data_IF_698343375778
#
_entry.id   IF_698343375778
#
_cell.length_a   1.000
_cell.length_b   1.000
_cell.length_c   1.000
_cell.angle_alpha   90.00
_cell.angle_beta   90.00
_cell.angle_gamma   90.00
#
_symmetry.space_group_name_H-M   'P 1'
#
loop_
_entity.id
_entity.type
_entity.pdbx_description
1 polymer ?
#
# COMPACT_ATOMS: atom_id res chain seq x y z
N UNK A 1 -21.14 1.90 55.92
CA UNK A 1 -22.01 2.83 55.32
C UNK A 1 -21.94 2.31 53.72
N UNK A 2 -23.01 2.06 53.34
CA UNK A 2 -23.00 2.25 51.47
C UNK A 2 -23.06 3.58 51.39
N UNK A 3 -22.26 4.17 50.70
CA UNK A 3 -23.13 5.70 50.81
C UNK A 3 -23.48 5.78 49.20
N UNK A 4 -23.34 4.49 47.84
CA UNK A 4 -24.23 4.36 47.01
C UNK A 4 -25.52 4.30 47.38
N UNK A 5 -25.91 3.27 48.16
CA UNK A 5 -27.23 3.21 48.84
C UNK A 5 -28.03 4.28 48.56
N UNK A 6 -28.04 5.32 48.70
CA UNK A 6 -28.81 6.86 48.67
C UNK A 6 -29.28 7.18 46.94
N UNK A 7 -28.37 5.99 46.45
CA UNK A 7 -28.90 6.84 44.67
C UNK A 7 -28.19 8.38 44.45
N UNK A 8 -26.75 8.66 44.98
CA UNK A 8 -26.54 10.11 44.75
C UNK A 8 -26.19 11.15 43.52
N UNK A 9 -26.12 9.85 42.47
CA UNK A 9 -25.98 10.25 41.56
C UNK A 9 -26.93 10.58 40.42
N UNK A 10 -27.15 11.45 39.53
CA UNK A 10 -28.13 11.75 39.07
C UNK A 10 -28.20 12.00 37.60
N UNK A 11 -29.41 11.80 36.86
CA UNK A 11 -29.42 11.91 35.45
C UNK A 11 -28.21 10.90 34.40
N UNK A 12 -28.61 9.80 35.25
CA UNK A 12 -27.92 8.07 34.71
C UNK A 12 -26.81 8.28 34.82
N UNK A 13 -26.14 8.94 35.59
CA UNK A 13 -24.56 8.78 36.43
C UNK A 13 -24.70 7.33 37.10
N UNK A 14 -23.39 6.70 36.85
CA UNK A 14 -23.09 5.29 38.05
C UNK A 14 -22.54 5.84 39.15
N UNK A 15 -22.53 5.49 40.10
CA UNK A 15 -22.45 5.47 41.56
C UNK A 15 -21.32 4.63 41.86
N UNK A 16 -19.72 4.38 42.07
CA UNK A 16 -19.20 3.62 42.68
C UNK A 16 -18.42 4.28 43.99
N UNK A 17 -18.48 3.19 44.88
CA UNK A 17 -18.14 3.47 45.96
C UNK A 17 -16.65 3.47 46.62
N UNK A 18 -16.26 4.10 47.04
CA UNK A 18 -14.84 4.46 48.27
C UNK A 18 -14.77 4.21 49.28
N UNK A 19 -13.29 4.90 49.91
CA UNK A 19 -13.08 4.21 51.32
C UNK A 19 -14.09 5.40 51.76
N UNK A 20 -15.13 5.98 52.84
CA UNK A 20 -15.81 6.90 53.27
C UNK A 20 -16.20 8.38 52.77
N UNK A 21 -16.22 7.80 50.93
CA UNK A 21 -16.71 8.78 49.56
C UNK A 21 -17.51 7.86 48.54
N UNK A 22 -18.26 8.42 48.31
CA UNK A 22 -18.59 8.17 46.79
C UNK A 22 -18.62 8.60 45.43
N UNK A 23 -18.01 8.06 44.25
CA UNK A 23 -18.11 9.01 42.92
C UNK A 23 -19.24 8.90 42.11
N UNK A 24 -19.63 9.52 41.11
CA UNK A 24 -20.33 9.36 40.54
C UNK A 24 -19.33 9.48 38.85
N UNK A 25 -19.15 8.58 38.48
CA UNK A 25 -19.11 8.38 36.85
C UNK A 25 -20.26 9.39 35.90
N UNK A 26 -20.37 9.92 35.51
CA UNK A 26 -21.28 10.93 34.76
C UNK A 26 -21.41 10.21 33.10
N UNK A 27 -22.67 10.36 32.79
CA UNK A 27 -23.00 9.92 30.81
C UNK A 27 -22.46 10.80 29.95
N UNK A 28 -22.12 10.94 29.08
CA UNK A 28 -21.94 12.26 28.06
C UNK A 28 -22.84 13.15 28.05
N UNK A 29 -22.15 14.00 28.00
CA UNK A 29 -22.76 15.56 27.86
C UNK A 29 -23.47 16.01 29.36
N UNK A 30 -22.84 15.40 30.44
CA UNK A 30 -23.05 15.68 31.75
C UNK A 30 -21.96 15.81 33.18
N UNK A 31 -21.93 17.23 33.88
CA UNK A 31 -20.83 16.97 34.90
C UNK A 31 -21.48 17.22 35.44
N UNK A 32 -20.41 17.75 36.89
CA UNK A 32 -20.68 17.64 38.26
C UNK A 32 -20.55 16.59 38.97
N UNK A 33 -20.59 16.96 40.67
CA UNK A 33 -20.12 15.74 41.58
C UNK A 33 -21.03 14.41 41.79
N UNK A 34 -22.49 14.95 41.42
CA UNK A 34 -23.68 13.77 41.02
C UNK A 34 -23.98 13.87 39.69
N UNK A 35 -23.32 14.72 38.88
CA UNK A 35 -23.89 14.42 37.14
C UNK A 35 -25.19 15.60 37.07
N UNK A 36 -25.30 16.62 38.29
CA UNK A 36 -26.27 17.48 38.37
C UNK A 36 -26.39 18.33 37.20
N UNK A 37 -24.81 18.44 36.20
CA UNK A 37 -24.61 19.81 35.49
C UNK A 37 -25.03 19.09 33.69
N UNK A 38 -25.27 20.06 32.63
CA UNK A 38 -25.19 19.22 31.65
C UNK A 38 -23.65 19.96 31.39
N UNK A 39 -22.69 18.89 30.49
CA UNK A 39 -21.30 19.77 30.14
C UNK A 39 -22.02 20.81 29.19
N UNK A 40 -21.76 21.81 29.21
CA UNK A 40 -21.50 23.39 27.95
C UNK A 40 -20.61 23.22 27.83
N UNK A 41 -20.14 22.22 26.31
CA UNK A 41 -18.85 22.75 25.30
C UNK A 41 -19.04 24.63 25.68
N UNK A 42 -18.87 24.86 26.41
CA UNK A 42 -18.28 26.37 25.73
C UNK A 42 -16.92 27.23 26.79
N UNK A 43 -15.82 26.37 25.03
CA UNK A 43 -14.19 26.58 25.32
C UNK A 43 -14.64 28.31 24.78
N UNK A 44 -14.25 29.13 26.01
CA UNK A 44 -14.14 30.80 25.64
C UNK A 44 -13.14 31.24 24.66
N UNK A 45 -13.44 31.87 23.52
CA UNK A 45 -12.90 32.44 22.82
C UNK A 45 -11.84 33.16 23.41
N UNK A 46 -10.47 33.16 23.08
CA UNK A 46 -9.45 33.71 23.44
C UNK A 46 -8.10 32.70 23.70
N UNK A 47 -7.12 32.94 22.30
CA UNK A 47 -6.03 32.49 21.98
C UNK A 47 -5.77 30.68 21.70
N UNK A 48 -6.21 30.68 20.61
CA UNK A 48 -6.00 29.65 19.80
C UNK A 48 -4.02 28.78 20.68
N UNK A 49 -3.95 28.17 21.43
CA UNK A 49 -2.63 28.21 21.98
C UNK A 49 -2.45 26.78 20.69
N UNK A 50 -1.86 27.10 19.55
CA UNK A 50 -1.20 25.83 18.61
C UNK A 50 -1.00 24.59 19.53
N UNK A 51 -1.09 23.21 19.39
CA UNK A 51 -0.77 22.49 19.98
C UNK A 51 0.49 22.30 21.05
N UNK A 52 0.52 22.17 21.66
CA UNK A 52 1.64 22.63 22.90
C UNK A 52 2.85 21.92 23.04
N UNK A 53 2.78 20.83 22.16
CA UNK A 53 3.52 19.76 21.81
C UNK A 53 4.87 20.29 20.37
N UNK A 54 3.87 21.52 19.35
CA UNK A 54 4.29 22.02 18.43
C UNK A 54 4.93 23.68 18.66
N UNK A 55 4.26 23.89 19.57
CA UNK A 55 4.81 25.41 20.06
C UNK A 55 5.27 25.65 21.86
N UNK A 56 6.38 26.11 21.79
CA UNK A 56 7.55 26.16 22.81
C UNK A 56 7.79 27.68 23.58
N UNK A 57 7.69 27.95 24.44
CA UNK A 57 8.55 29.71 24.93
C UNK A 57 10.18 29.67 24.14
N UNK A 58 10.37 30.50 23.51
CA UNK A 58 12.03 31.07 23.54
C UNK A 58 12.68 31.03 24.75
N UNK A 59 14.28 30.89 24.77
CA UNK A 59 15.01 31.06 25.50
C UNK A 59 15.57 32.73 25.28
N UNK A 60 15.18 33.22 26.02
CA UNK A 60 15.55 35.05 25.90
C UNK A 60 16.68 35.26 26.90
N UNK A 61 17.67 35.77 26.27
CA UNK A 61 19.21 36.74 27.26
C UNK A 61 18.73 37.88 27.01
N UNK A 62 19.26 39.02 28.15
CA UNK A 62 19.58 40.44 27.91
C UNK A 62 21.02 39.81 27.35
N UNK A 63 21.37 41.02 26.32
CA UNK A 63 22.54 41.41 25.41
C UNK A 63 22.51 42.64 25.43
N UNK A 64 23.14 43.40 25.97
CA UNK A 64 23.91 44.96 25.35
C UNK A 64 22.35 45.67 25.16
N UNK A 65 21.75 45.52 26.31
CA UNK A 65 20.24 46.45 26.30
C UNK A 65 19.38 45.93 25.33
N UNK A 66 19.20 44.89 24.61
CA UNK A 66 18.50 44.25 23.56
C UNK A 66 17.99 42.83 24.45
N UNK A 67 17.09 42.55 24.00
CA UNK A 67 16.69 40.90 24.59
C UNK A 67 16.65 39.69 23.04
N UNK A 68 17.70 39.32 23.16
CA UNK A 68 17.88 38.09 21.85
C UNK A 68 17.15 36.80 22.33
N UNK A 69 16.26 36.10 22.03
CA UNK A 69 15.53 35.00 22.04
C UNK A 69 16.33 34.28 21.25
N UNK A 70 16.12 33.22 21.36
CA UNK A 70 16.11 31.81 20.62
C UNK A 70 15.63 30.67 21.01
N UNK A 71 15.38 29.71 19.78
CA UNK A 71 14.24 28.30 19.89
C UNK A 71 15.14 27.22 20.50
N UNK A 72 15.41 26.60 20.06
CA UNK A 72 15.89 24.58 20.37
C UNK A 72 15.65 24.48 18.68
N UNK A 73 16.64 23.25 18.45
CA UNK A 73 17.07 23.09 17.08
C UNK A 73 14.70 22.59 16.54
N UNK A 74 15.07 22.61 15.35
CA UNK A 74 13.61 22.50 14.62
C UNK A 74 12.47 22.96 14.54
N UNK A 75 12.97 24.50 15.32
CA UNK A 75 12.27 25.28 16.07
C UNK A 75 12.47 26.91 15.24
N UNK A 76 11.53 27.79 14.66
CA UNK A 76 11.73 29.03 14.47
C UNK A 76 10.49 30.05 15.29
N UNK A 77 11.68 31.17 15.58
CA UNK A 77 10.88 32.30 16.40
C UNK A 77 10.04 32.79 15.47
N UNK A 78 8.47 32.66 15.70
CA UNK A 78 7.76 33.84 15.53
C UNK A 78 6.95 34.34 16.35
N UNK A 79 6.12 35.56 15.83
CA UNK A 79 6.03 36.95 16.41
C UNK A 79 6.98 37.82 16.80
N UNK A 80 5.92 38.93 17.18
CA UNK A 80 6.77 40.26 17.74
C UNK A 80 7.53 40.48 19.19
N UNK A 81 8.79 41.56 19.29
CA UNK A 81 9.36 41.44 20.13
C UNK A 81 8.34 42.39 21.60
N UNK A 82 7.90 40.92 22.56
CA UNK A 82 7.15 40.67 23.37
C UNK A 82 6.22 39.37 23.59
N UNK A 83 5.99 39.14 22.53
CA UNK A 83 5.31 37.98 22.47
C UNK A 83 5.72 37.00 21.96
N UNK A 84 7.16 36.98 21.35
CA UNK A 84 7.87 35.75 20.97
C UNK A 84 7.93 34.34 21.24
N UNK A 85 7.27 33.26 20.13
CA UNK A 85 6.59 32.27 20.50
C UNK A 85 7.78 31.01 19.59
N UNK A 86 8.54 30.38 19.74
CA UNK A 86 9.13 29.08 18.88
C UNK A 86 8.33 28.40 18.63
N UNK A 87 7.95 28.19 17.22
CA UNK A 87 6.57 27.33 16.37
C UNK A 87 7.80 26.51 15.59
N UNK A 88 7.24 24.96 15.82
CA UNK A 88 7.53 24.11 15.15
C UNK A 88 7.71 24.41 13.84
N UNK A 89 9.04 23.82 13.19
CA UNK A 89 9.07 23.70 11.83
C UNK A 89 9.03 21.95 10.97
N UNK A 90 7.87 22.67 10.60
CA UNK A 90 7.25 21.66 10.08
C UNK A 90 8.03 20.79 8.49
N UNK A 91 8.76 20.33 8.87
CA UNK A 91 9.33 19.58 7.40
C UNK A 91 8.38 18.58 6.26
N UNK A 92 7.51 18.15 6.76
CA UNK A 92 6.49 17.68 5.89
C UNK A 92 6.11 18.59 5.17
N UNK A 93 6.19 19.58 5.66
CA UNK A 93 4.80 20.54 4.73
C UNK A 93 6.20 21.63 3.57
N UNK A 94 7.67 21.64 4.44
CA UNK A 94 8.62 22.45 4.07
C UNK A 94 9.37 21.73 2.80
N UNK A 95 9.46 20.67 2.58
CA UNK A 95 9.95 19.29 1.48
C UNK A 95 8.52 18.80 0.59
N UNK A 96 7.48 18.69 1.52
CA UNK A 96 6.09 18.71 0.48
C UNK A 96 5.73 18.95 -0.81
N UNK A 97 6.69 20.28 -1.18
CA UNK A 97 5.89 21.21 -2.27
C UNK A 97 7.08 20.81 -3.79
N UNK A 98 6.46 21.02 -4.63
CA UNK A 98 6.78 20.37 -6.08
C UNK A 98 7.92 21.57 -6.20
N UNK A 99 9.09 20.62 -6.80
CA UNK A 99 10.35 20.91 -6.98
C UNK A 99 11.58 21.10 -5.81
N UNK A 100 11.11 20.19 -4.81
CA UNK A 100 12.34 20.14 -3.61
C UNK A 100 12.50 18.41 -3.64
N UNK A 101 13.52 17.96 -3.27
CA UNK A 101 13.95 16.69 -2.88
C UNK A 101 13.24 16.08 -1.92
N UNK A 102 12.24 14.83 -2.58
CA UNK A 102 12.17 14.29 -1.91
C UNK A 102 12.44 13.52 -0.05
N UNK A 103 11.98 14.12 0.87
CA UNK A 103 12.33 14.13 2.49
C UNK A 103 12.10 12.30 2.81
N UNK A 104 11.09 11.81 2.37
CA UNK A 104 10.68 10.48 3.08
C UNK A 104 10.45 9.88 1.87
N UNK A 105 10.83 8.59 1.11
CA UNK A 105 10.36 7.45 -0.13
C UNK A 105 8.82 6.96 0.07
N UNK A 106 8.14 7.39 1.46
CA UNK A 106 6.88 7.33 1.63
C UNK A 106 6.07 8.55 2.14
N UNK A 107 5.78 7.70 3.30
CA UNK A 107 4.92 9.09 4.44
C UNK A 107 5.55 10.04 5.04
N UNK A 108 5.61 11.22 5.25
CA UNK A 108 6.32 12.06 6.28
C UNK A 108 5.46 12.33 7.79
N UNK A 109 5.81 12.02 8.81
CA UNK A 109 5.21 12.66 9.73
C UNK A 109 6.14 13.43 10.89
N UNK A 110 5.38 14.69 11.03
CA UNK A 110 5.78 15.84 11.69
C UNK A 110 5.97 15.45 12.96
N UNK A 111 7.05 16.09 14.04
CA UNK A 111 7.24 15.49 15.40
C UNK A 111 7.59 16.80 15.75
N UNK A 112 7.58 16.82 17.31
CA UNK A 112 8.10 18.29 17.96
C UNK A 112 10.05 18.57 17.63
N UNK A 113 9.89 19.44 17.22
CA UNK A 113 11.61 19.90 16.66
C UNK A 113 11.84 18.40 15.86
N UNK A 114 10.86 17.49 15.09
CA UNK A 114 12.00 16.96 14.05
C UNK A 114 11.01 16.45 12.85
N UNK A 115 10.74 15.17 12.28
CA UNK A 115 10.26 14.46 11.33
C UNK A 115 10.11 13.12 11.57
N UNK A 116 9.56 12.42 10.88
CA UNK A 116 10.17 10.90 10.73
C UNK A 116 9.37 10.55 9.60
N UNK A 117 10.12 9.37 9.06
CA UNK A 117 9.60 8.84 7.78
C UNK A 117 8.58 7.50 8.54
N UNK A 118 7.68 7.52 7.97
CA UNK A 118 6.71 5.96 8.29
C UNK A 118 6.76 5.58 6.73
N UNK A 119 6.58 4.21 6.52
CA UNK A 119 6.43 2.99 5.38
C UNK A 119 4.81 2.25 5.91
N UNK A 120 4.52 2.27 4.61
CA UNK A 120 3.11 1.48 4.24
C UNK A 120 3.37 0.15 5.24
N UNK A 121 2.15 0.15 5.52
CA UNK A 121 1.62 -1.68 6.14
C UNK A 121 2.35 -2.63 5.36
N UNK A 122 3.27 -3.69 5.81
CA UNK A 122 4.31 -4.69 4.88
C UNK A 122 5.40 -4.44 4.74
N UNK A 123 5.92 -2.58 4.82
CA UNK A 123 7.03 -2.33 4.61
C UNK A 123 8.00 -1.80 6.10
N UNK A 124 9.28 -2.03 6.30
CA UNK A 124 10.57 -1.54 7.45
C UNK A 124 10.98 -0.82 6.87
N UNK A 125 11.39 0.55 7.64
CA UNK A 125 12.57 1.31 7.72
C UNK A 125 13.39 1.09 7.32
N UNK A 126 14.91 1.25 6.02
CA UNK A 126 16.07 1.31 6.53
C UNK A 126 16.93 2.35 7.47
N UNK A 127 18.15 1.55 7.57
CA UNK A 127 19.40 2.73 8.66
C UNK A 127 19.14 3.72 7.85
N UNK A 128 18.87 4.20 6.73
CA UNK A 128 18.68 5.71 6.47
C UNK A 128 17.66 6.76 6.93
N UNK A 129 16.76 5.85 7.59
CA UNK A 129 15.35 6.21 8.01
C UNK A 129 14.32 7.16 7.36
N UNK A 130 15.12 6.53 6.02
CA UNK A 130 13.92 7.47 4.73
C UNK A 130 13.60 6.86 3.71
N UNK A 131 14.01 5.54 3.67
CA UNK A 131 13.83 4.36 2.53
C UNK A 131 13.27 3.61 2.98
N UNK A 132 11.97 2.71 2.70
CA UNK A 132 11.30 1.41 2.91
C UNK A 132 11.70 0.35 2.20
N UNK A 133 11.82 -0.59 2.78
CA UNK A 133 11.81 -2.23 1.79
C UNK A 133 11.44 -3.45 2.37
N UNK A 134 10.86 -3.53 1.50
CA UNK A 134 9.34 -4.36 2.08
C UNK A 134 9.41 -5.70 2.88
N UNK A 135 8.70 -6.55 3.15
CA UNK A 135 8.92 -7.10 4.37
C UNK A 135 8.70 -8.37 4.17
N UNK A 136 9.91 -9.30 3.59
CA UNK A 136 9.37 -10.70 2.77
C UNK A 136 9.07 -11.66 3.76
N UNK A 137 7.35 -12.12 3.73
CA UNK A 137 7.20 -12.74 4.72
C UNK A 137 7.72 -14.32 4.85
N UNK A 138 7.41 -14.37 3.34
CA UNK A 138 7.89 -16.20 2.80
C UNK A 138 9.20 -16.79 3.61
N UNK A 139 9.72 -15.30 4.00
CA UNK A 139 10.84 -16.23 5.11
C UNK A 139 10.60 -16.02 6.44
N UNK A 140 9.46 -15.31 6.46
CA UNK A 140 9.41 -15.53 8.32
C UNK A 140 8.25 -16.96 8.82
N UNK A 141 9.18 -17.47 9.77
CA UNK A 141 8.53 -18.82 10.20
C UNK A 141 7.04 -18.37 10.62
N UNK A 142 6.60 -17.08 11.09
CA UNK A 142 5.12 -16.61 11.40
C UNK A 142 4.09 -16.89 10.06
N UNK A 143 4.69 -16.66 9.36
CA UNK A 143 3.49 -16.85 7.81
C UNK A 143 3.70 -18.22 6.91
N UNK A 144 3.09 -18.59 7.87
CA UNK A 144 3.17 -20.34 6.84
C UNK A 144 1.79 -20.91 6.18
N UNK A 145 1.52 -20.41 4.73
CA UNK A 145 0.73 -20.62 3.70
C UNK A 145 0.31 -22.06 3.72
N UNK A 146 -1.27 -22.60 3.58
CA UNK A 146 -1.63 -23.76 4.11
C UNK A 146 -0.83 -24.90 3.51
N UNK A 147 -1.10 -26.01 3.72
CA UNK A 147 -0.41 -27.25 3.15
C UNK A 147 -1.05 -27.59 1.77
N UNK A 148 0.30 -28.02 0.75
CA UNK A 148 -0.36 -27.73 -0.63
C UNK A 148 -0.18 -26.16 -1.82
N UNK A 149 0.10 -25.61 -0.71
CA UNK A 149 0.12 -23.65 -1.42
C UNK A 149 1.37 -23.64 -1.40
N UNK A 150 1.63 -22.54 -2.12
CA UNK A 150 3.18 -22.11 -2.01
C UNK A 150 3.36 -20.84 -1.95
N UNK A 151 4.40 -20.25 -1.26
CA UNK A 151 4.14 -18.56 -0.89
C UNK A 151 4.62 -17.79 -1.48
N UNK A 152 4.11 -16.77 -1.72
CA UNK A 152 4.95 -15.67 -3.13
C UNK A 152 4.93 -14.21 -2.34
N UNK A 153 5.85 -14.14 -2.55
CA UNK A 153 6.40 -12.52 -2.04
C UNK A 153 5.60 -11.47 -2.76
N UNK A 154 4.87 -10.67 -2.07
CA UNK A 154 4.41 -9.06 -2.96
C UNK A 154 4.71 -7.78 -2.18
N UNK A 155 4.20 -6.98 -3.26
CA UNK A 155 4.33 -5.64 -2.40
C UNK A 155 3.48 -5.08 -1.54
N UNK A 156 3.90 -4.79 0.24
CA UNK A 156 3.58 -4.96 1.35
C UNK A 156 2.43 -6.09 2.00
N UNK A 157 2.95 -7.33 1.20
CA UNK A 157 2.49 -8.72 1.83
C UNK A 157 2.89 -9.89 1.11
N UNK A 158 2.26 -10.94 1.29
CA UNK A 158 2.65 -12.56 0.80
C UNK A 158 1.18 -12.57 0.06
N UNK A 159 0.85 -13.66 -0.97
CA UNK A 159 0.11 -14.59 -1.62
C UNK A 159 0.64 -15.95 -1.51
N UNK A 160 -0.54 -16.70 -0.81
CA UNK A 160 -0.18 -18.37 -1.03
C UNK A 160 -1.10 -19.23 -2.22
N UNK A 161 -0.54 -19.62 -3.23
CA UNK A 161 -0.99 -19.74 -4.30
C UNK A 161 -0.98 -21.35 -4.29
N UNK A 162 -1.40 -21.95 -5.34
CA UNK A 162 -1.99 -23.36 -5.59
C UNK A 162 -2.00 -23.50 -7.37
N UNK A 163 -0.79 -23.18 -7.97
CA UNK A 163 -0.64 -23.24 -9.60
C UNK A 163 -0.81 -25.31 -9.69
N UNK A 164 -2.39 -25.14 -10.17
CA UNK A 164 -2.38 -26.31 -10.63
C UNK A 164 -2.71 -26.98 -12.27
N UNK A 165 -2.07 -27.38 -12.56
CA UNK A 165 -2.17 -28.27 -14.45
C UNK A 165 -3.43 -28.19 -14.73
N UNK A 166 -3.63 -27.48 -16.00
CA UNK A 166 -5.10 -27.91 -16.70
C UNK A 166 -5.38 -29.72 -16.48
N UNK A 167 -6.71 -29.73 -16.71
CA UNK A 167 -7.24 -31.22 -17.12
C UNK A 167 -6.64 -31.69 -18.20
N UNK A 168 -6.43 -32.70 -18.35
CA UNK A 168 -5.78 -33.40 -19.64
C UNK A 168 -7.23 -33.54 -20.78
N UNK A 169 -7.03 -33.57 -21.71
CA UNK A 169 -8.54 -34.44 -23.21
C UNK A 169 -8.05 -35.23 -23.44
N UNK A 170 -8.75 -35.72 -22.93
CA UNK A 170 -9.00 -37.88 -23.52
C UNK A 170 -7.24 -38.35 -22.94
N UNK A 171 -6.84 -38.46 -23.96
CA UNK A 171 -4.77 -39.71 -23.51
C UNK A 171 -3.98 -38.35 -23.36
N UNK A 172 -4.19 -37.26 -23.45
CA UNK A 172 -3.48 -35.86 -23.17
C UNK A 172 -3.61 -35.45 -21.64
N UNK A 173 -2.33 -35.73 -21.35
CA UNK A 173 -2.29 -35.26 -19.42
C UNK A 173 -1.26 -33.58 -19.42
N UNK A 174 -1.36 -33.25 -17.95
CA UNK A 174 -0.16 -32.22 -17.95
C UNK A 174 0.85 -32.66 -16.59
N UNK A 175 1.80 -32.89 -16.50
CA UNK A 175 2.14 -33.16 -15.58
C UNK A 175 3.23 -31.74 -15.04
N UNK A 176 3.25 -32.06 -13.37
CA UNK A 176 3.86 -30.32 -12.57
C UNK A 176 5.54 -30.97 -12.98
N UNK A 177 6.04 -30.35 -13.53
CA UNK A 177 7.73 -30.58 -13.88
C UNK A 177 8.46 -29.63 -12.59
N UNK A 178 7.43 -28.33 -11.98
CA UNK A 178 8.18 -27.34 -11.08
C UNK A 178 7.01 -27.32 -9.99
N UNK A 179 6.89 -26.37 -9.38
CA UNK A 179 5.71 -25.59 -8.18
C UNK A 179 4.99 -24.88 -9.29
N UNK A 180 5.87 -24.21 -10.27
CA UNK A 180 5.32 -23.09 -11.24
C UNK A 180 4.87 -23.34 -12.96
N UNK A 181 5.49 -25.20 -12.95
CA UNK A 181 5.43 -25.12 -14.72
C UNK A 181 4.72 -26.66 -14.69
N UNK A 182 4.23 -26.90 -15.66
CA UNK A 182 3.45 -28.14 -16.31
C UNK A 182 4.07 -28.25 -17.80
N UNK A 183 4.11 -29.58 -18.06
CA UNK A 183 4.74 -29.88 -19.26
C UNK A 183 3.56 -31.26 -19.84
N UNK A 184 3.32 -30.86 -21.13
CA UNK A 184 2.05 -31.83 -21.74
C UNK A 184 2.68 -33.36 -22.08
N UNK A 185 2.54 -34.55 -21.70
CA UNK A 185 3.03 -35.64 -21.90
C UNK A 185 1.50 -36.92 -21.82
N UNK A 186 1.69 -37.61 -22.48
CA UNK A 186 2.31 -37.95 -23.76
C UNK A 186 1.77 -37.13 -25.03
N UNK A 187 2.39 -35.99 -25.71
CA UNK A 187 1.89 -35.95 -26.79
C UNK A 187 3.00 -35.27 -28.19
N UNK A 188 2.90 -36.18 -29.83
CA UNK A 188 3.66 -35.71 -30.45
C UNK A 188 2.83 -34.66 -30.91
N UNK A 189 3.59 -33.69 -31.47
CA UNK A 189 3.37 -32.65 -32.23
C UNK A 189 2.46 -32.59 -33.76
N UNK A 190 2.71 -33.60 -34.28
CA UNK A 190 1.90 -33.89 -35.87
C UNK A 190 0.41 -34.69 -35.39
N UNK A 191 0.38 -34.91 -34.07
CA UNK A 191 -0.92 -35.77 -33.62
C UNK A 191 -2.53 -34.69 -33.84
N UNK A 192 -3.29 -34.69 -34.13
CA UNK A 192 -4.42 -33.59 -34.41
C UNK A 192 -5.11 -33.11 -33.12
N UNK A 193 -5.13 -33.57 -31.83
CA UNK A 193 -5.61 -33.79 -30.42
C UNK A 193 -4.34 -32.29 -29.90
N UNK A 194 -3.42 -32.33 -30.19
CA UNK A 194 -2.29 -31.19 -29.38
C UNK A 194 -1.87 -30.39 -29.76
N UNK A 195 -2.45 -30.04 -31.45
CA UNK A 195 -1.87 -29.42 -32.10
C UNK A 195 -2.75 -27.58 -31.24
N UNK A 196 -4.04 -27.78 -30.46
CA UNK A 196 -4.44 -26.72 -30.03
C UNK A 196 -4.13 -26.57 -28.37
N UNK A 197 -3.57 -27.39 -27.75
CA UNK A 197 -2.96 -27.40 -26.49
C UNK A 197 -1.73 -26.71 -26.22
N UNK A 198 -1.17 -26.37 -25.30
CA UNK A 198 0.73 -25.68 -25.14
C UNK A 198 1.12 -26.31 -24.24
N UNK A 199 2.44 -26.95 -25.08
CA UNK A 199 3.05 -28.05 -24.28
C UNK A 199 3.92 -27.63 -23.52
N UNK A 200 4.18 -26.17 -23.23
CA UNK A 200 4.61 -25.76 -21.95
C UNK A 200 3.35 -25.11 -21.19
N UNK A 201 3.05 -24.88 -19.55
CA UNK A 201 2.62 -23.67 -19.18
C UNK A 201 2.62 -23.17 -17.97
N UNK A 202 3.47 -22.03 -18.09
CA UNK A 202 4.50 -21.59 -16.78
C UNK A 202 3.32 -20.65 -16.06
N UNK A 203 3.49 -20.59 -14.71
CA UNK A 203 2.58 -19.55 -14.28
C UNK A 203 3.90 -18.69 -13.68
N UNK A 204 2.98 -17.36 -13.31
CA UNK A 204 3.71 -15.73 -13.07
C UNK A 204 3.01 -14.79 -12.67
N UNK A 205 3.62 -14.40 -11.32
CA UNK A 205 2.46 -13.58 -10.41
C UNK A 205 3.76 -11.89 -10.39
N UNK A 206 3.03 -10.72 -10.60
CA UNK A 206 3.03 -9.43 -10.45
C UNK A 206 1.97 -9.11 -9.26
N UNK A 207 3.34 -7.65 -9.09
CA UNK A 207 2.48 -7.20 -7.78
C UNK A 207 2.82 -5.67 -8.23
N UNK A 208 1.80 -5.17 -8.78
CA UNK A 208 1.50 -3.85 -9.29
C UNK A 208 0.97 -2.57 -8.64
N UNK A 209 1.35 -1.72 -8.25
CA UNK A 209 0.04 -0.36 -7.48
C UNK A 209 -0.61 -0.42 -8.23
N UNK A 210 -1.95 0.21 -7.79
CA UNK A 210 -2.74 0.69 -8.50
C UNK A 210 -2.85 2.41 -9.25
N UNK A 211 -2.92 2.71 -10.27
CA UNK A 211 -2.97 3.51 -11.01
C UNK A 211 -1.58 4.30 -11.92
N UNK A 212 -0.25 3.04 -11.86
CA UNK A 212 0.64 2.79 -13.03
C UNK A 212 0.32 3.77 -14.26
N UNK A 213 1.46 4.68 -14.22
CA UNK A 213 1.59 5.03 -15.59
C UNK A 213 1.60 4.70 -16.62
N UNK A 214 0.73 4.60 -17.35
CA UNK A 214 0.52 3.62 -18.95
C UNK A 214 1.30 4.60 -19.92
N UNK A 215 1.74 4.06 -20.83
CA UNK A 215 2.54 2.51 -21.07
C UNK A 215 3.39 1.86 -19.98
N UNK A 216 3.14 0.72 -19.67
CA UNK A 216 4.40 0.20 -19.24
C UNK A 216 4.49 -1.50 -19.31
N UNK A 217 5.92 -1.88 -19.51
CA UNK A 217 6.20 -3.15 -19.66
C UNK A 217 6.14 -4.08 -18.67
N UNK A 218 4.94 -4.67 -18.63
CA UNK A 218 4.93 -5.89 -17.10
C UNK A 218 5.48 -6.85 -17.63
N UNK A 219 5.62 -7.38 -18.29
CA UNK A 219 6.32 -8.66 -18.27
C UNK A 219 7.17 -9.22 -20.05
N UNK A 220 8.16 -9.93 -19.81
CA UNK A 220 8.85 -10.53 -20.65
C UNK A 220 9.04 -11.86 -21.31
N UNK A 221 8.60 -12.41 -22.28
CA UNK A 221 8.54 -13.78 -22.73
C UNK A 221 9.64 -13.96 -23.67
N UNK A 222 10.59 -15.00 -23.50
CA UNK A 222 11.55 -15.25 -24.24
C UNK A 222 12.04 -16.59 -24.35
N UNK A 223 12.64 -17.40 -25.59
CA UNK A 223 12.79 -18.29 -25.98
C UNK A 223 14.69 -18.52 -25.35
N UNK A 224 14.32 -19.64 -24.69
CA UNK A 224 15.79 -20.02 -23.93
C UNK A 224 16.76 -20.72 -25.17
N UNK A 225 17.38 -20.08 -26.32
CA UNK A 225 18.33 -20.38 -27.25
C UNK A 225 19.01 -20.96 -26.24
N UNK A 226 19.49 -22.40 -26.49
CA UNK A 226 20.61 -23.31 -26.19
C UNK A 226 21.74 -22.77 -27.23
N UNK A 227 22.76 -22.58 -26.95
CA UNK A 227 24.22 -22.24 -27.96
C UNK A 227 24.26 -23.62 -28.99
N UNK A 228 24.20 -22.95 -29.68
CA UNK A 228 24.48 -24.48 -31.04
C UNK A 228 23.28 -25.19 -31.41
N UNK A 229 22.65 -24.86 -30.97
CA UNK A 229 21.10 -25.33 -31.99
C UNK A 229 20.46 -24.35 -32.68
N UNK A 230 20.24 -24.40 -34.07
CA UNK A 230 19.52 -23.82 -34.68
C UNK A 230 18.08 -23.61 -34.40
N UNK A 231 18.08 -22.24 -33.71
CA UNK A 231 17.03 -21.71 -33.15
C UNK A 231 16.16 -21.59 -33.84
N UNK A 232 14.33 -21.71 -33.57
CA UNK A 232 13.20 -21.31 -34.45
C UNK A 232 13.98 -20.16 -35.17
N UNK A 233 13.25 -20.32 -36.56
CA UNK A 233 13.60 -19.39 -37.69
C UNK A 233 12.47 -18.21 -37.17
N UNK A 234 11.08 -18.54 -36.45
CA UNK A 234 9.92 -17.63 -36.28
C UNK A 234 9.49 -17.29 -35.08
N UNK A 235 9.22 -16.76 -34.26
CA UNK A 235 8.41 -16.60 -33.06
C UNK A 235 7.11 -15.94 -33.74
N UNK A 236 6.17 -16.32 -32.72
CA UNK A 236 4.50 -15.17 -32.78
C UNK A 236 4.44 -15.31 -31.25
N UNK A 237 3.69 -14.29 -31.35
CA UNK A 237 3.53 -13.80 -29.53
C UNK A 237 1.91 -13.55 -29.75
N UNK A 238 1.14 -13.71 -28.53
CA UNK A 238 0.01 -13.41 -28.57
C UNK A 238 -1.02 -13.32 -27.08
N UNK A 239 -2.14 -13.05 -26.99
CA UNK A 239 -2.74 -12.95 -25.53
C UNK A 239 -3.98 -14.07 -25.94
N UNK A 240 -4.07 -15.18 -25.06
CA UNK A 240 -5.04 -16.13 -25.61
C UNK A 240 -5.80 -16.14 -24.33
N UNK A 241 -6.00 -15.19 -23.74
CA UNK A 241 -7.16 -14.99 -22.34
C UNK A 241 -6.82 -14.09 -21.61
N UNK A 242 -7.95 -13.62 -20.91
CA UNK A 242 -7.60 -12.60 -19.88
C UNK A 242 -7.82 -11.14 -19.88
N UNK A 243 -7.76 -10.95 -21.57
CA UNK A 243 -7.92 -9.32 -21.90
C UNK A 243 -9.29 -9.10 -22.84
N UNK A 244 -10.30 -9.52 -22.34
CA UNK A 244 -11.63 -9.17 -22.91
C UNK A 244 -11.96 -7.22 -22.59
N UNK A 245 -11.30 -6.55 -21.79
CA UNK A 245 -11.28 -4.95 -21.60
C UNK A 245 -9.90 -4.33 -22.14
N UNK A 246 -9.02 -5.04 -22.39
CA UNK A 246 -8.10 -4.72 -23.23
C UNK A 246 -7.05 -3.91 -22.87
N UNK A 247 -6.98 -4.41 -21.27
CA UNK A 247 -5.87 -3.77 -20.63
C UNK A 247 -4.47 -3.73 -21.35
N UNK A 248 -4.47 -5.08 -21.84
CA UNK A 248 -2.80 -5.21 -22.12
C UNK A 248 -2.82 -5.58 -23.56
N UNK A 249 -1.75 -5.17 -24.61
CA UNK A 249 -1.02 -5.87 -25.41
C UNK A 249 -0.29 -6.42 -25.18
N UNK A 250 0.12 -7.75 -26.71
CA UNK A 250 1.57 -7.78 -26.90
C UNK A 250 2.39 -7.22 -27.37
N UNK A 251 3.51 -7.15 -27.22
CA UNK A 251 4.18 -6.06 -28.32
C UNK A 251 5.48 -7.21 -28.60
N UNK A 252 6.15 -7.18 -29.93
CA UNK A 252 7.66 -7.93 -30.11
C UNK A 252 8.83 -6.68 -29.72
N UNK A 253 9.49 -7.64 -29.32
CA UNK A 253 10.80 -6.19 -28.50
C UNK A 253 11.83 -6.65 -29.33
N UNK A 254 12.33 -8.22 -29.49
CA UNK A 254 13.13 -8.45 -30.99
C UNK A 254 12.58 -9.64 -31.34
N UNK A 255 13.95 -10.02 -31.98
CA UNK A 255 13.64 -11.49 -32.68
C UNK A 255 12.93 -12.43 -31.65
N UNK A 256 13.53 -12.66 -30.84
CA UNK A 256 13.43 -14.02 -29.46
C UNK A 256 12.10 -13.36 -28.28
N UNK A 257 12.40 -12.02 -28.40
CA UNK A 257 11.38 -11.56 -27.12
C UNK A 257 10.12 -10.75 -27.40
N UNK A 258 9.19 -11.53 -26.75
CA UNK A 258 7.96 -10.48 -26.33
C UNK A 258 7.76 -9.73 -25.02
N UNK A 259 7.05 -8.70 -25.12
CA UNK A 259 6.58 -7.80 -24.28
C UNK A 259 5.06 -7.62 -24.02
N UNK A 260 4.50 -8.30 -22.91
CA UNK A 260 3.73 -7.95 -22.15
C UNK A 260 3.35 -5.98 -21.61
N UNK A 261 2.21 -5.59 -22.44
CA UNK A 261 2.76 -3.85 -22.08
C UNK A 261 0.99 -3.86 -21.24
N UNK A 262 0.85 -3.06 -20.59
CA UNK A 262 -0.05 -2.37 -19.76
C UNK A 262 -0.47 -1.45 -20.76
N UNK A 263 -1.52 -1.33 -21.62
CA UNK A 263 -1.85 0.56 -22.31
C UNK A 263 -2.82 1.07 -21.59
N UNK A 264 -3.84 0.52 -20.63
CA UNK A 264 -5.02 1.10 -19.47
C UNK A 264 -4.23 0.92 -18.24
N UNK A 265 -4.80 1.76 -17.49
CA UNK A 265 -4.92 2.04 -15.84
C UNK A 265 -5.67 0.69 -14.82
N UNK A 266 -4.79 -0.03 -14.59
CA UNK A 266 -5.93 -0.64 -13.46
C UNK A 266 -6.37 -0.40 -12.32
N UNK A 267 -7.80 -0.11 -12.02
CA UNK A 267 -8.57 0.79 -10.60
C UNK A 267 -8.31 -0.37 -9.65
N UNK A 268 -8.05 0.35 -8.70
CA UNK A 268 -8.59 -0.50 -7.28
C UNK A 268 -7.55 -1.81 -6.83
N UNK A 269 -7.62 -2.15 -6.04
CA UNK A 269 -7.19 -3.34 -5.24
C UNK A 269 -7.95 -4.92 -6.35
N UNK A 270 -7.51 -5.38 -7.26
CA UNK A 270 -8.11 -6.76 -8.01
C UNK A 270 -7.05 -7.45 -7.88
N UNK A 271 -7.22 -8.63 -8.82
CA UNK A 271 -7.06 -9.64 -9.49
C UNK A 271 -7.26 -10.19 -10.72
N UNK A 272 -5.71 -9.91 -11.48
CA UNK A 272 -6.15 -10.15 -12.60
C UNK A 272 -5.24 -11.43 -13.22
N UNK A 273 -5.67 -12.02 -13.99
CA UNK A 273 -5.01 -13.17 -14.74
C UNK A 273 -5.01 -13.51 -16.61
N UNK A 274 -3.72 -12.79 -16.73
CA UNK A 274 -3.99 -12.66 -18.57
C UNK A 274 -2.76 -13.89 -18.58
N UNK A 275 -3.38 -15.13 -19.84
CA UNK A 275 -2.56 -15.68 -20.87
C UNK A 275 -1.75 -15.44 -21.62
N UNK A 276 -0.46 -15.34 -21.88
CA UNK A 276 -0.04 -15.00 -22.90
C UNK A 276 1.01 -16.43 -23.97
N UNK A 277 1.12 -15.72 -25.04
CA UNK A 277 1.33 -17.22 -25.72
C UNK A 277 2.58 -17.16 -26.76
N UNK A 278 3.67 -17.75 -26.37
CA UNK A 278 4.58 -18.10 -27.63
C UNK A 278 4.34 -19.00 -28.73
N UNK A 279 4.34 -18.47 -29.81
CA UNK A 279 4.31 -19.88 -30.35
C UNK A 279 5.71 -19.81 -31.49
N UNK A 280 6.09 -21.41 -31.38
CA UNK A 280 7.76 -21.75 -32.57
C UNK A 280 7.42 -22.10 -33.60
N UNK A 281 7.99 -21.62 -34.47
CA UNK A 281 7.78 -21.84 -36.00
C UNK A 281 9.26 -22.29 -36.71
N UNK A 282 9.49 -23.51 -37.32
CA UNK A 282 10.90 -23.76 -38.21
C UNK A 282 10.34 -23.81 -39.43
N UNK A 283 10.87 -23.46 -40.60
CA UNK A 283 10.49 -23.32 -42.03
C UNK A 283 8.97 -23.02 -42.04
N UNK A 284 7.89 -22.15 -41.12
CA UNK A 284 6.84 -21.98 -41.48
C UNK A 284 5.86 -22.66 -40.71
N UNK A 285 6.61 -24.45 -40.23
CA UNK A 285 5.99 -25.60 -40.02
C UNK A 285 5.67 -24.75 -38.38
N UNK A 286 4.52 -25.25 -37.42
CA UNK A 286 4.07 -24.98 -36.18
C UNK A 286 4.99 -26.20 -35.13
N UNK A 287 5.98 -25.74 -34.77
CA UNK A 287 6.48 -27.00 -33.50
C UNK A 287 6.42 -26.98 -32.20
N UNK A 288 5.99 -25.64 -31.31
CA UNK A 288 5.55 -25.73 -29.91
C UNK A 288 4.63 -24.59 -29.93
N UNK A 289 3.85 -24.24 -28.78
CA UNK A 289 3.29 -22.84 -28.30
C UNK A 289 3.33 -23.24 -26.86
N UNK A 290 3.95 -22.28 -26.00
CA UNK A 290 4.15 -22.23 -24.71
C UNK A 290 3.53 -21.22 -24.23
N UNK A 291 2.35 -21.41 -22.83
CA UNK A 291 1.82 -20.59 -22.64
C UNK A 291 2.31 -19.89 -21.29
N UNK A 292 2.33 -18.36 -20.67
CA UNK A 292 2.42 -18.21 -19.58
C UNK A 292 1.00 -17.50 -18.91
N UNK A 293 0.79 -18.52 -18.11
CA UNK A 293 -0.24 -17.55 -16.70
C UNK A 293 0.12 -16.66 -16.08
N UNK A 294 -0.10 -15.63 -16.32
CA UNK A 294 0.03 -14.28 -15.34
C UNK A 294 -0.83 -13.54 -14.58
N UNK A 295 -0.55 -14.01 -13.13
CA UNK A 295 -1.06 -13.38 -12.23
C UNK A 295 -1.28 -11.84 -11.78
N UNK A 296 -2.34 -10.92 -11.92
CA UNK A 296 -1.35 -9.65 -11.56
C UNK A 296 -2.42 -8.87 -10.47
N UNK A 297 -1.66 -9.33 -8.95
CA UNK A 297 -2.20 -8.12 -7.73
C UNK A 297 -2.06 -7.03 -8.16
N UNK A 298 -3.07 -6.02 -8.20
CA UNK A 298 -3.38 -4.82 -8.23
C UNK A 298 -3.34 -4.09 -6.80
N UNK A 299 -2.59 -3.89 -6.02
CA UNK A 299 -2.65 -3.43 -4.64
C UNK A 299 -3.50 -1.95 -4.54
N UNK A 300 -3.44 -1.62 -3.45
CA UNK A 300 -4.52 -0.09 -2.96
C UNK A 300 -3.40 0.59 -3.40
N UNK A 301 -3.22 1.98 -3.48
CA UNK A 301 -1.73 2.89 -3.46
C UNK A 301 -1.92 3.22 -2.28
N UNK A 302 -0.35 2.99 -1.43
CA UNK A 302 0.41 3.25 -0.77
C UNK A 302 0.01 4.91 -0.12
N UNK A 303 -0.33 4.86 0.47
CA UNK A 303 -0.74 6.24 1.36
C UNK A 303 0.33 7.26 1.36
N UNK A 304 0.19 8.05 0.35
CA UNK A 304 1.12 9.58 0.11
C UNK A 304 1.24 10.02 1.52
N UNK A 305 2.13 11.03 1.25
CA UNK A 305 2.43 12.00 2.53
C UNK A 305 0.89 12.68 2.22
N UNK A 306 0.49 13.32 1.65
CA UNK A 306 -0.83 13.82 1.07
C UNK A 306 -1.84 12.90 1.96
N UNK A 307 -1.80 11.64 2.21
CA UNK A 307 -3.30 11.03 2.51
C UNK A 307 -3.40 10.46 4.44
N UNK A 308 -2.20 10.97 5.08
CA UNK A 308 -1.71 11.53 6.05
C UNK A 308 -1.74 12.56 7.04
N UNK A 309 -1.99 13.95 5.85
CA UNK A 309 -2.51 15.05 6.50
C UNK A 309 -3.36 14.89 7.78
N UNK A 310 -3.28 15.31 9.03
CA UNK A 310 -4.41 15.49 10.21
C UNK A 310 -5.43 16.22 8.93
N UNK A 311 -6.49 16.17 8.23
CA UNK A 311 -7.40 16.45 8.32
C UNK A 311 -7.79 17.73 9.09
N UNK A 312 -7.69 18.85 8.90
CA UNK A 312 -8.61 20.09 9.37
C UNK A 312 -9.83 19.69 8.66
N UNK A 313 -10.95 19.56 10.19
CA UNK A 313 -12.47 19.24 10.04
C UNK A 313 -12.56 19.57 8.52
N UNK A 314 -13.67 18.49 8.52
CA UNK A 314 -14.76 18.77 7.30
C UNK A 314 -15.67 19.54 7.10
N UNK A 315 -15.52 21.05 6.57
CA UNK A 315 -16.11 22.33 6.37
C UNK A 315 -17.46 21.29 6.18
N UNK A 316 -18.61 21.75 6.84
CA UNK A 316 -19.80 21.26 6.82
C UNK A 316 -20.37 21.98 5.39
N UNK A 317 -20.42 21.61 4.10
CA UNK A 317 -21.43 21.65 3.15
C UNK A 317 -22.67 22.67 3.56
N UNK A 318 -22.68 23.60 3.01
CA UNK A 318 -24.16 25.09 2.55
C UNK A 318 -24.97 24.42 2.57
N UNK A 319 -26.00 23.82 3.08
CA UNK A 319 -27.39 23.67 2.38
C UNK A 319 -27.83 25.29 2.57
N UNK A 320 -28.96 25.45 1.28
CA UNK A 320 -29.41 26.30 0.71
C UNK A 320 -30.38 27.06 1.88
N UNK A 321 -30.98 27.99 1.51
CA UNK A 321 -31.77 28.97 1.94
C UNK A 321 -33.53 28.59 1.36
N UNK A 322 -34.13 28.05 1.93
CA UNK A 322 -35.89 27.69 1.79
C UNK A 322 -36.04 28.13 2.90
N UNK A 323 -37.18 29.42 2.41
CA UNK A 323 -38.55 29.70 3.00
C UNK A 323 -38.65 30.20 4.63
#
# INVERSE_FOLDING_TARGET
ISECSSQPCQNGGTCVEGVNQYKCICPPGRTGSRCQHHAQTVALEGSEAGDPAFSRAPRCAQVERTQHCSCEAGFHLSGAAGDSVCQDVNECELYGQEGRSRLCMHACVNTPGSYRCACPSGYRTLADGKSCEDVDECVSPQHVCPRGTVCINTGGGFQCVSPECPEGSGNVSYVKTSPFQCERNPCPMDSRPCRHMPKTISFHYLSLPSNLKTPITLFRVATASAPGRPGPNSLRFGIVGGNSRGHFVMQRSDRQTGELILVQTLEGPQTLEVDVDMSEYLDRSFQANHVSKVTIFTQLRALTATDISPHPAHRPSACPPRS
#
